data_IF_310121167694
#
_entry.id   IF_310121167694
#
_cell.length_a   1.000
_cell.length_b   1.000
_cell.length_c   1.000
_cell.angle_alpha   90.00
_cell.angle_beta   90.00
_cell.angle_gamma   90.00
#
_symmetry.space_group_name_H-M   'P 1'
#
loop_
_entity.id
_entity.type
_entity.pdbx_description
1 polymer ?
#
# COMPACT_ATOMS: atom_id res chain seq x y z
N UNK A 1 -12.47 18.17 -16.75
CA UNK A 1 -13.04 16.53 -15.72
C UNK A 1 -12.88 16.45 -14.49
N UNK A 2 -12.18 18.11 -13.67
CA UNK A 2 -11.86 18.52 -12.37
C UNK A 2 -13.09 18.88 -11.68
N UNK A 3 -14.45 18.99 -12.18
CA UNK A 3 -15.78 19.61 -11.18
C UNK A 3 -16.57 18.61 -10.85
N UNK A 4 -16.60 17.43 -10.96
CA UNK A 4 -17.53 16.08 -10.48
C UNK A 4 -16.79 15.61 -9.15
N UNK A 5 -15.69 16.31 -8.73
CA UNK A 5 -14.70 15.52 -7.76
C UNK A 5 -15.13 15.98 -6.51
N UNK A 6 -16.41 17.19 -6.57
CA UNK A 6 -16.85 17.50 -5.44
C UNK A 6 -17.99 17.07 -4.98
N UNK A 7 -18.79 16.23 -5.31
CA UNK A 7 -19.72 15.89 -4.89
C UNK A 7 -19.92 14.58 -4.41
N UNK A 8 -18.90 13.62 -4.56
CA UNK A 8 -18.89 12.00 -3.88
C UNK A 8 -17.91 12.05 -2.06
N UNK A 9 -17.47 13.08 -2.11
CA UNK A 9 -16.88 13.05 -0.89
C UNK A 9 -18.50 13.71 0.48
N UNK A 10 -18.85 14.39 -0.34
CA UNK A 10 -19.78 15.02 0.73
C UNK A 10 -20.73 13.75 1.53
N UNK A 11 -20.49 12.71 1.15
CA UNK A 11 -21.70 11.59 1.79
C UNK A 11 -21.49 10.53 3.16
N UNK A 12 -19.84 10.53 2.81
CA UNK A 12 -18.85 9.58 3.88
C UNK A 12 -18.36 10.46 4.76
N UNK A 13 -18.88 11.52 5.55
CA UNK A 13 -18.21 12.49 6.86
C UNK A 13 -19.49 12.30 7.51
N UNK A 14 -20.65 11.53 7.28
CA UNK A 14 -21.83 11.48 8.32
C UNK A 14 -22.14 9.88 8.84
N UNK A 15 -21.41 9.75 10.21
CA UNK A 15 -21.18 8.93 11.15
C UNK A 15 -19.68 9.02 11.81
N UNK A 16 -19.45 9.92 12.88
CA UNK A 16 -18.65 9.79 13.44
C UNK A 16 -19.54 9.95 15.20
N UNK A 17 -20.22 9.92 16.06
CA UNK A 17 -20.33 10.22 17.05
C UNK A 17 -19.36 10.36 18.12
N UNK A 18 -19.31 11.26 19.35
CA UNK A 18 -18.17 11.79 20.05
C UNK A 18 -18.48 10.84 21.25
N UNK A 19 -16.85 10.82 21.87
CA UNK A 19 -16.68 9.83 23.17
C UNK A 19 -17.33 10.72 24.17
N UNK A 20 -18.14 9.89 25.10
CA UNK A 20 -18.70 10.38 26.10
C UNK A 20 -17.69 9.92 27.31
N UNK A 21 -17.71 10.60 28.49
CA UNK A 21 -16.81 10.66 29.43
C UNK A 21 -17.87 10.17 30.91
N UNK A 22 -16.80 9.23 31.21
CA UNK A 22 -17.30 8.70 32.82
C UNK A 22 -16.22 8.96 33.61
N UNK A 23 -16.08 9.42 35.01
CA UNK A 23 -15.39 9.31 36.39
C UNK A 23 -15.55 7.70 37.05
N UNK A 24 -14.85 7.45 37.55
CA UNK A 24 -14.54 6.60 38.98
C UNK A 24 -13.24 6.40 39.41
N UNK A 25 -13.63 7.15 40.47
CA UNK A 25 -12.77 6.47 41.90
C UNK A 25 -13.03 5.49 42.50
N UNK A 26 -12.43 4.51 43.44
CA UNK A 26 -11.49 4.84 44.40
C UNK A 26 -11.19 3.32 45.01
N UNK A 27 -9.89 3.32 45.22
CA UNK A 27 -9.36 3.18 46.45
C UNK A 27 -9.15 1.17 46.05
N UNK A 28 -8.04 0.62 46.81
CA UNK A 28 -7.46 -0.55 47.63
C UNK A 28 -6.15 -0.97 47.25
N UNK A 29 -4.88 -1.25 47.31
CA UNK A 29 -4.42 -1.72 48.65
C UNK A 29 -3.58 -2.75 48.83
N UNK A 30 -2.48 -2.26 48.89
CA UNK A 30 -1.08 -3.45 49.33
C UNK A 30 -1.18 -4.91 48.69
N UNK A 31 0.57 -5.25 48.31
CA UNK A 31 1.32 -5.28 49.13
C UNK A 31 2.88 -5.74 47.87
N UNK A 32 3.91 -5.60 48.26
CA UNK A 32 4.71 -5.67 47.82
C UNK A 32 6.22 -6.92 48.44
N UNK A 33 6.61 -7.99 47.63
CA UNK A 33 7.61 -8.43 47.69
C UNK A 33 9.13 -7.92 46.81
N UNK A 34 9.84 -7.98 47.56
CA UNK A 34 11.14 -6.74 47.17
C UNK A 34 11.82 -7.77 45.77
N UNK A 35 12.24 -6.51 44.80
CA UNK A 35 12.94 -7.50 43.77
C UNK A 35 14.58 -7.34 44.11
N UNK A 36 15.13 -8.16 43.91
CA UNK A 36 16.40 -7.95 44.13
C UNK A 36 17.03 -7.59 42.36
N UNK A 37 17.89 -6.93 43.01
CA UNK A 37 18.75 -5.22 41.64
C UNK A 37 19.66 -6.19 40.17
N UNK A 38 19.79 -7.71 40.51
CA UNK A 38 20.45 -8.09 39.36
C UNK A 38 19.72 -8.40 38.38
N UNK A 39 18.40 -8.74 38.77
CA UNK A 39 17.88 -9.61 37.19
C UNK A 39 17.33 -8.56 36.16
N UNK A 40 16.95 -7.27 37.31
CA UNK A 40 16.08 -5.94 35.94
C UNK A 40 17.10 -5.48 34.79
N UNK A 41 18.61 -5.22 35.44
CA UNK A 41 19.98 -5.03 35.07
C UNK A 41 20.06 -5.79 33.16
N UNK A 42 19.65 -7.53 34.19
CA UNK A 42 19.96 -8.83 32.85
C UNK A 42 19.30 -8.66 31.82
N UNK A 43 17.89 -8.35 32.10
CA UNK A 43 16.78 -8.29 31.10
C UNK A 43 16.57 -6.81 30.00
N UNK A 44 16.98 -6.14 30.94
CA UNK A 44 17.18 -4.47 30.14
C UNK A 44 18.33 -4.71 29.32
N UNK A 45 19.50 -5.25 29.23
CA UNK A 45 20.44 -5.39 28.68
C UNK A 45 20.39 -6.59 27.02
N UNK A 46 19.67 -7.71 27.62
CA UNK A 46 19.55 -8.51 26.47
C UNK A 46 18.32 -7.97 25.73
N UNK A 47 17.28 -7.54 26.35
CA UNK A 47 16.13 -6.26 25.36
C UNK A 47 17.16 -5.23 24.71
N UNK A 48 17.87 -4.66 25.19
CA UNK A 48 18.84 -3.79 24.20
C UNK A 48 19.46 -4.86 23.44
N UNK A 49 20.18 -5.50 23.54
CA UNK A 49 21.05 -6.19 22.89
C UNK A 49 20.49 -7.19 21.88
N UNK A 50 19.04 -7.58 21.92
CA UNK A 50 17.45 -7.79 20.81
C UNK A 50 17.46 -7.07 20.05
N UNK A 51 17.47 -5.52 19.78
CA UNK A 51 17.28 -4.46 19.30
C UNK A 51 18.04 -4.40 18.11
N UNK A 52 19.05 -4.52 18.12
CA UNK A 52 20.79 -4.42 17.39
C UNK A 52 20.68 -4.92 16.22
N UNK A 53 20.34 -6.24 15.99
CA UNK A 53 20.42 -7.08 15.11
C UNK A 53 19.53 -7.78 14.46
N UNK A 54 17.81 -7.41 14.59
CA UNK A 54 17.41 -7.53 13.06
C UNK A 54 17.34 -6.96 12.16
N UNK A 55 17.67 -7.73 11.03
CA UNK A 55 17.89 -6.39 9.78
C UNK A 55 16.33 -5.54 9.60
N UNK A 56 16.70 -4.38 9.21
CA UNK A 56 15.44 -3.25 9.27
C UNK A 56 14.43 -4.08 8.33
N UNK A 57 13.17 -3.93 8.75
CA UNK A 57 11.99 -4.39 7.73
C UNK A 57 12.41 -3.64 6.17
N UNK A 58 12.26 -4.32 5.35
CA UNK A 58 12.43 -3.30 4.08
C UNK A 58 10.93 -3.83 3.66
N UNK A 59 11.16 -2.69 2.58
CA UNK A 59 9.24 -2.40 1.45
C UNK A 59 9.38 -2.21 0.65
N UNK A 60 8.28 -2.10 -0.22
CA UNK A 60 8.57 -2.23 -1.57
C UNK A 60 6.97 -1.55 -2.29
N UNK A 61 7.11 -0.31 -2.72
CA UNK A 61 5.93 -0.28 -3.84
C UNK A 61 5.79 -1.50 -4.88
N UNK A 62 4.75 -1.99 -4.74
CA UNK A 62 4.45 -2.77 -5.47
C UNK A 62 3.25 -2.33 -6.86
N UNK A 63 4.13 -2.30 -7.97
CA UNK A 63 3.47 -1.33 -8.89
C UNK A 63 3.33 -2.16 -10.33
N UNK A 64 2.92 -1.74 -11.33
CA UNK A 64 2.57 -1.75 -12.19
C UNK A 64 3.91 -2.03 -13.66
N UNK A 65 4.36 -3.05 -13.89
CA UNK A 65 5.56 -2.64 -15.15
C UNK A 65 4.70 -2.49 -16.35
N UNK A 66 4.61 -0.92 -17.03
CA UNK A 66 4.33 -0.73 -17.90
C UNK A 66 5.15 -0.47 -19.36
N UNK A 67 6.34 -0.85 -18.96
CA UNK A 67 7.90 -0.76 -19.82
C UNK A 67 7.34 -2.02 -20.50
N UNK A 68 6.33 -3.15 -20.83
CA UNK A 68 6.32 -4.12 -21.59
C UNK A 68 5.14 -3.63 -22.67
N UNK A 69 5.96 -3.59 -24.24
CA UNK A 69 5.19 -3.47 -25.92
C UNK A 69 4.22 -4.50 -25.66
N UNK A 70 3.00 -3.74 -26.06
CA UNK A 70 1.78 -4.67 -26.21
C UNK A 70 1.17 -5.08 -25.10
N UNK A 71 1.59 -4.60 -23.76
CA UNK A 71 0.95 -4.76 -22.20
C UNK A 71 -0.71 -4.64 -22.31
N UNK A 72 -1.52 -5.71 -22.26
CA UNK A 72 -2.66 -5.91 -21.78
C UNK A 72 -3.16 -4.92 -20.69
N UNK A 73 -3.99 -3.73 -21.26
CA UNK A 73 -4.52 -3.01 -19.62
C UNK A 73 -6.11 -3.59 -19.58
N UNK A 74 -6.27 -3.71 -18.20
CA UNK A 74 -7.82 -4.06 -17.52
C UNK A 74 -8.55 -3.04 -17.03
N UNK A 75 -9.50 -2.82 -17.81
CA UNK A 75 -10.67 -1.42 -17.73
C UNK A 75 -11.13 -1.31 -16.42
N UNK A 76 -11.77 -0.55 -15.58
CA UNK A 76 -12.50 -0.04 -14.42
C UNK A 76 -13.45 -1.42 -13.50
N UNK A 77 -13.22 -2.45 -12.73
CA UNK A 77 -13.47 -3.62 -12.62
C UNK A 77 -15.11 -2.67 -12.62
N UNK A 78 -16.10 -3.43 -13.01
CA UNK A 78 -17.58 -3.43 -13.17
C UNK A 78 -17.80 -4.19 -12.62
N UNK A 79 -19.63 -4.07 -12.11
CA UNK A 79 -20.19 -5.22 -11.60
C UNK A 79 -21.14 -6.38 -13.36
N UNK A 80 -20.65 -7.47 -12.86
CA UNK A 80 -21.88 -8.11 -13.84
C UNK A 80 -22.87 -8.12 -13.75
N UNK A 81 -23.85 -7.78 -12.87
CA UNK A 81 -25.19 -7.24 -12.70
C UNK A 81 -25.60 -6.12 -12.77
N UNK A 82 -24.95 -4.93 -13.45
CA UNK A 82 -24.97 -3.32 -13.59
C UNK A 82 -25.11 -2.65 -12.47
N UNK A 83 -25.15 -3.15 -11.22
CA UNK A 83 -24.88 -2.31 -10.13
C UNK A 83 -23.33 -1.51 -10.13
N UNK A 84 -23.72 0.07 -10.13
CA UNK A 84 -22.83 0.97 -10.27
C UNK A 84 -22.01 1.14 -8.79
N UNK A 85 -20.45 1.25 -9.50
CA UNK A 85 -19.57 1.17 -8.30
C UNK A 85 -19.67 2.82 -7.26
N UNK A 86 -19.84 2.93 -6.40
CA UNK A 86 -19.88 3.89 -5.54
C UNK A 86 -18.30 5.09 -5.49
N UNK A 87 -17.43 4.36 -5.82
CA UNK A 87 -16.13 5.26 -6.23
C UNK A 87 -15.14 3.84 -7.32
N UNK A 88 -14.64 5.02 -7.87
CA UNK A 88 -13.59 4.20 -8.88
C UNK A 88 -12.23 3.78 -7.79
N UNK A 89 -11.84 4.56 -6.69
CA UNK A 89 -11.41 3.95 -5.22
C UNK A 89 -11.41 3.26 -4.34
N UNK A 90 -12.45 2.57 -4.82
CA UNK A 90 -13.77 1.71 -3.74
C UNK A 90 -12.35 0.35 -3.46
N UNK A 91 -11.61 -0.37 -4.15
CA UNK A 91 -10.73 -1.24 -4.10
C UNK A 91 -9.22 -0.69 -3.85
N UNK A 92 -8.81 0.70 -3.95
CA UNK A 92 -7.44 0.83 -3.17
C UNK A 92 -7.95 2.21 -1.89
N UNK A 93 -9.03 2.07 -0.83
CA UNK A 93 -9.33 2.97 -0.18
C UNK A 93 -8.45 2.64 1.11
N UNK A 94 -8.10 1.57 0.80
CA UNK A 94 -7.27 0.94 2.60
C UNK A 94 -8.19 -0.21 3.09
N UNK A 95 -9.47 -0.02 3.40
CA UNK A 95 -10.53 -0.89 4.09
C UNK A 95 -10.99 -2.11 3.18
N UNK A 96 -11.42 -3.02 3.71
CA UNK A 96 -12.36 -3.99 3.54
C UNK A 96 -13.56 -3.31 2.53
N UNK A 97 -13.51 -3.88 1.15
CA UNK A 97 -15.25 -3.65 0.45
C UNK A 97 -16.23 -4.57 0.64
N UNK A 98 -17.25 -4.07 0.89
CA UNK A 98 -18.57 -4.59 1.48
C UNK A 98 -18.99 -4.86 -0.20
N UNK A 99 -18.60 -5.73 -0.79
CA UNK A 99 -19.38 -5.71 -2.44
C UNK A 99 -20.00 -7.40 -2.09
N UNK A 100 -21.19 -7.41 -2.91
CA UNK A 100 -21.77 -8.18 -2.41
C UNK A 100 -22.24 -9.05 -4.32
N UNK A 101 -21.45 -8.74 -5.22
CA UNK A 101 -21.92 -8.98 -6.68
C UNK A 101 -21.07 -9.88 -7.19
N UNK A 102 -20.71 -10.36 -8.53
CA UNK A 102 -19.66 -10.48 -9.41
C UNK A 102 -18.88 -9.64 -9.57
N UNK A 103 -17.95 -9.31 -10.17
CA UNK A 103 -16.82 -8.78 -10.72
C UNK A 103 -16.02 -8.72 -12.26
N UNK A 104 -16.47 -7.90 -13.03
CA UNK A 104 -15.54 -8.21 -14.44
C UNK A 104 -14.97 -6.85 -15.20
N UNK A 105 -14.08 -6.98 -15.85
CA UNK A 105 -12.92 -6.13 -16.15
C UNK A 105 -13.45 -7.14 -17.93
N UNK A 106 -12.76 -5.70 -18.64
CA UNK A 106 -12.76 -5.99 -19.99
C UNK A 106 -10.71 -5.83 -20.54
N UNK A 107 -10.72 -6.04 -21.28
CA UNK A 107 -9.15 -6.03 -21.38
C UNK A 107 -8.43 -5.96 -22.81
N UNK A 108 -7.97 -4.33 -22.80
CA UNK A 108 -7.43 -3.81 -24.57
C UNK A 108 -5.72 -3.71 -24.33
N UNK A 109 -5.29 -3.27 -25.09
CA UNK A 109 -5.20 -4.38 -26.54
C UNK A 109 -4.90 -5.64 -26.11
N UNK A 110 -4.95 -6.28 -27.19
CA UNK A 110 -4.62 -7.74 -27.00
C UNK A 110 -2.64 -8.03 -26.61
N UNK A 111 -2.65 -8.95 -25.51
CA UNK A 111 -1.49 -8.77 -24.99
C UNK A 111 -1.28 -10.37 -24.23
N UNK A 112 -0.30 -11.35 -24.10
CA UNK A 112 0.02 -12.24 -22.63
C UNK A 112 -0.85 -11.74 -21.76
N UNK A 113 -1.13 -12.86 -21.08
CA UNK A 113 -2.04 -12.90 -19.39
C UNK A 113 -0.85 -11.89 -18.77
N UNK A 114 -1.52 -11.52 -17.46
CA UNK A 114 -0.05 -10.92 -16.60
C UNK A 114 -0.44 -11.76 -15.24
N UNK A 115 0.62 -11.95 -14.08
CA UNK A 115 0.14 -12.59 -13.04
C UNK A 115 -0.43 -10.75 -12.06
N UNK A 116 0.16 -10.13 -12.21
CA UNK A 116 -0.19 -8.62 -11.77
C UNK A 116 -0.75 -7.45 -12.86
N UNK A 117 -1.56 -6.96 -12.45
CA UNK A 117 -1.51 -5.46 -13.05
C UNK A 117 -2.51 -4.22 -12.66
N UNK A 118 -2.32 -3.25 -12.46
CA UNK A 118 -3.12 -2.22 -12.05
C UNK A 118 -4.28 -1.25 -13.35
N UNK A 119 -5.37 -1.94 -12.69
CA UNK A 119 -6.90 -2.23 -13.62
C UNK A 119 -7.54 -0.50 -13.43
N UNK A 120 -7.68 -0.16 -14.17
CA UNK A 120 -8.45 1.01 -14.50
C UNK A 120 -7.91 2.56 -14.05
N UNK A 121 -9.02 3.56 -13.88
CA UNK A 121 -8.77 4.76 -13.12
C UNK A 121 -7.95 4.67 -11.84
N UNK A 122 -8.71 3.73 -10.96
CA UNK A 122 -8.90 3.44 -9.52
C UNK A 122 -7.37 2.46 -9.47
N UNK A 123 -6.41 2.18 -10.26
CA UNK A 123 -5.36 1.40 -10.39
C UNK A 123 -5.78 0.21 -9.38
N UNK A 124 -6.38 -0.31 -9.40
CA UNK A 124 -7.05 -1.60 -8.85
C UNK A 124 -6.14 -2.61 -8.80
N UNK A 125 -5.38 -3.28 -8.28
CA UNK A 125 -4.47 -4.37 -8.36
C UNK A 125 -5.21 -5.90 -8.48
N UNK A 126 -5.17 -6.22 -9.63
CA UNK A 126 -5.82 -7.40 -10.30
C UNK A 126 -4.50 -8.36 -10.46
N UNK A 127 -4.62 -9.55 -9.94
CA UNK A 127 -3.92 -10.73 -10.15
C UNK A 127 -4.11 -12.07 -10.20
N UNK A 128 -3.95 -12.83 -11.11
CA UNK A 128 -3.71 -14.48 -10.82
C UNK A 128 -4.02 -15.15 -9.69
N UNK A 129 -4.55 -16.34 -10.02
CA UNK A 129 -4.80 -17.01 -8.64
C UNK A 129 -3.54 -17.70 -8.09
N UNK A 130 -2.63 -17.95 -9.02
CA UNK A 130 -1.32 -17.71 -8.23
C UNK A 130 -0.66 -16.87 -7.55
N UNK A 131 -0.60 -15.69 -7.61
CA UNK A 131 -0.20 -14.45 -6.99
C UNK A 131 -1.20 -14.56 -5.84
N UNK A 132 -2.66 -14.60 -5.57
CA UNK A 132 -3.62 -14.64 -4.95
C UNK A 132 -3.39 -15.36 -3.99
N UNK A 133 -3.02 -17.00 -4.39
CA UNK A 133 -2.45 -17.47 -3.03
C UNK A 133 -1.37 -17.42 -2.08
N UNK A 134 -0.17 -16.58 -2.69
CA UNK A 134 0.97 -16.05 -2.21
C UNK A 134 0.66 -14.73 -0.73
N UNK A 135 -0.67 -14.15 -1.50
CA UNK A 135 -1.10 -13.30 -0.50
C UNK A 135 -2.01 -13.65 0.54
N UNK A 136 -2.88 -14.80 0.31
CA UNK A 136 -3.84 -15.48 1.23
C UNK A 136 -2.70 -16.01 2.35
N UNK A 137 -1.67 -16.74 2.09
CA UNK A 137 -1.00 -17.47 2.60
C UNK A 137 0.13 -16.62 3.60
N UNK A 138 0.68 -15.92 3.17
CA UNK A 138 1.67 -14.67 3.61
C UNK A 138 1.19 -13.54 4.50
N UNK A 139 -0.05 -13.08 4.06
CA UNK A 139 -0.87 -11.68 4.57
C UNK A 139 -2.41 -11.76 4.73
N UNK A 140 -3.14 -13.13 5.02
CA UNK A 140 -4.32 -13.51 5.16
C UNK A 140 -5.06 -12.23 5.58
N UNK A 141 -4.34 -11.27 7.12
CA UNK A 141 -5.11 -10.56 7.73
C UNK A 141 -5.10 -8.96 7.21
N UNK A 142 -3.99 -9.16 6.51
CA UNK A 142 -3.83 -7.27 5.30
C UNK A 142 -4.57 -7.44 4.36
N UNK A 143 -5.25 -8.59 3.48
CA UNK A 143 -5.51 -8.42 2.27
C UNK A 143 -7.14 -9.35 2.27
N UNK A 144 -7.62 -8.47 1.59
CA UNK A 144 -9.45 -9.17 0.86
C UNK A 144 -8.93 -9.44 -0.41
N UNK A 145 -9.27 -10.82 -0.77
CA UNK A 145 -8.86 -11.30 -2.24
C UNK A 145 -10.69 -11.15 -2.61
N UNK A 146 -10.87 -10.58 -3.95
CA UNK A 146 -12.19 -10.62 -4.14
C UNK A 146 -12.10 -10.88 -6.02
N UNK A 147 -12.98 -12.36 -5.89
CA UNK A 147 -13.20 -12.63 -7.61
C UNK A 147 -13.55 -12.02 -8.30
N UNK A 148 -12.82 -11.88 -9.47
CA UNK A 148 -12.94 -10.83 -11.08
C UNK A 148 -13.19 -12.10 -12.21
N UNK A 149 -13.71 -11.61 -12.87
CA UNK A 149 -14.12 -12.24 -14.09
C UNK A 149 -13.10 -11.64 -15.68
N UNK A 150 -11.89 -11.77 -16.03
CA UNK A 150 -11.56 -10.85 -16.72
C UNK A 150 -11.59 -11.46 -18.19
N UNK A 151 -11.79 -10.58 -19.32
CA UNK A 151 -12.50 -11.23 -20.65
C UNK A 151 -11.47 -11.36 -21.27
N UNK A 152 -12.05 -13.02 -22.17
CA UNK A 152 -11.25 -13.88 -22.73
C UNK A 152 -10.56 -14.69 -22.22
N UNK A 153 -10.06 -14.93 -20.45
CA UNK A 153 -9.48 -15.09 -19.32
C UNK A 153 -10.24 -16.81 -19.11
N UNK A 154 -9.61 -18.27 -18.99
CA UNK A 154 -10.25 -19.10 -18.69
C UNK A 154 -9.65 -19.11 -17.01
N UNK A 155 -8.76 -18.57 -16.83
CA UNK A 155 -7.89 -18.34 -15.23
C UNK A 155 -9.34 -17.48 -14.38
N UNK A 156 -8.81 -18.10 -13.16
CA UNK A 156 -9.75 -17.13 -12.06
C UNK A 156 -8.50 -16.01 -12.05
N UNK A 157 -9.29 -14.68 -11.80
CA UNK A 157 -7.94 -13.49 -11.12
C UNK A 157 -8.58 -13.14 -9.67
N UNK A 158 -8.22 -12.20 -9.31
CA UNK A 158 -8.71 -11.81 -8.21
C UNK A 158 -8.42 -10.17 -7.93
N UNK A 159 -9.07 -9.58 -7.46
CA UNK A 159 -8.94 -8.13 -7.25
C UNK A 159 -8.30 -7.96 -5.50
N UNK A 160 -6.98 -7.93 -5.16
CA UNK A 160 -6.19 -7.43 -4.06
C UNK A 160 -6.74 -6.44 -3.28
N UNK A 161 -7.65 -6.47 -2.29
CA UNK A 161 -7.78 -5.56 -1.39
C UNK A 161 -7.10 -4.98 -0.35
N UNK A 162 -6.01 -4.28 -0.06
CA UNK A 162 -5.42 -4.01 1.11
C UNK A 162 -6.06 -3.32 2.08
N UNK A 163 -6.27 -3.88 3.19
CA UNK A 163 -7.62 -3.37 4.18
C UNK A 163 -6.53 -2.96 5.72
N UNK A 164 -5.00 -2.53 5.31
CA UNK A 164 -4.23 -1.60 6.31
C UNK A 164 -4.08 -0.63 5.23
N UNK A 165 -4.65 0.56 6.17
CA UNK A 165 -4.14 2.05 5.82
C UNK A 165 -3.37 2.74 7.01
N UNK A 166 -1.94 2.94 6.67
CA UNK A 166 -0.87 3.07 7.31
C UNK A 166 -0.63 4.49 7.26
N UNK A 167 -0.41 5.40 8.31
CA UNK A 167 0.51 6.83 8.86
C UNK A 167 1.93 6.08 8.82
N UNK A 168 2.40 5.80 7.46
CA UNK A 168 4.10 5.81 7.43
C UNK A 168 4.71 6.24 6.30
N UNK A 169 4.78 7.09 5.80
CA UNK A 169 5.25 7.83 5.46
C UNK A 169 6.35 8.90 6.04
N UNK A 170 7.17 8.97 5.36
CA UNK A 170 8.55 9.70 6.07
C UNK A 170 8.97 11.15 5.22
N UNK A 171 7.84 12.05 5.42
CA UNK A 171 7.89 13.55 4.10
C UNK A 171 9.26 13.89 3.85
N UNK A 172 9.96 13.76 5.41
CA UNK A 172 11.42 14.06 4.80
C UNK A 172 12.54 13.24 4.27
N UNK A 173 12.21 12.04 4.09
CA UNK A 173 13.21 11.21 3.39
C UNK A 173 12.35 10.99 1.80
N UNK A 174 10.99 11.25 1.96
CA UNK A 174 10.99 11.55 0.41
C UNK A 174 11.16 12.23 -0.77
N UNK A 175 11.21 12.39 -2.07
CA UNK A 175 11.89 13.41 -3.32
C UNK A 175 11.74 14.72 -3.45
N UNK A 176 10.36 14.73 -3.27
CA UNK A 176 9.20 15.93 -3.09
C UNK A 176 8.05 15.33 -2.28
N UNK A 177 7.62 16.32 -1.25
CA UNK A 177 5.80 16.21 -1.01
C UNK A 177 5.60 17.98 -0.81
N UNK A 178 4.35 17.57 -1.54
CA UNK A 178 3.50 18.91 -1.47
C UNK A 178 1.90 18.71 -0.61
N UNK A 179 1.15 19.75 -0.08
CA UNK A 179 0.19 19.32 0.42
C UNK A 179 -0.90 20.78 -0.34
N UNK A 180 -2.04 20.02 -0.39
CA UNK A 180 -3.19 21.52 -0.90
C UNK A 180 -3.25 22.25 0.37
N UNK A 181 -3.19 23.88 -0.13
CA UNK A 181 -3.32 24.75 0.67
C UNK A 181 -4.86 25.26 0.33
N UNK A 182 -5.07 26.03 1.24
CA UNK A 182 -6.61 26.92 1.16
C UNK A 182 -6.73 27.75 0.40
N UNK A 183 -5.69 28.09 -1.13
CA UNK A 183 -5.47 29.23 -2.16
C UNK A 183 -6.13 27.78 -3.56
N UNK A 184 -6.03 26.92 -2.87
CA UNK A 184 -5.84 25.50 -4.37
C UNK A 184 -6.64 24.26 -4.13
N UNK A 185 -7.87 24.31 -3.36
CA UNK A 185 -8.73 23.44 -2.63
C UNK A 185 -9.89 23.86 -1.52
N UNK A 186 -10.67 23.03 -1.90
CA UNK A 186 -11.51 23.02 -0.93
C UNK A 186 -11.46 22.78 0.49
N UNK A 187 -11.72 23.60 1.59
CA UNK A 187 -11.53 22.94 2.99
C UNK A 187 -11.15 21.72 2.90
N UNK A 188 -11.74 21.40 2.67
CA UNK A 188 -11.88 19.44 3.17
C UNK A 188 -10.35 18.38 2.48
N UNK A 189 -10.22 19.33 1.77
CA UNK A 189 -8.73 19.00 1.62
C UNK A 189 -7.77 19.17 1.65
N UNK A 190 -7.44 20.74 2.41
CA UNK A 190 -6.40 21.22 2.65
C UNK A 190 -5.51 20.55 3.72
N UNK A 191 -4.20 20.29 3.77
CA UNK A 191 -3.37 19.60 4.57
C UNK A 191 -3.43 18.22 4.13
N UNK A 192 -3.93 17.56 3.05
CA UNK A 192 -4.31 16.68 2.07
C UNK A 192 -3.01 16.47 1.25
N UNK A 193 -2.22 15.27 1.29
CA UNK A 193 -1.10 15.31 0.11
C UNK A 193 -1.62 15.22 -1.35
N UNK A 194 -0.63 16.61 -2.08
CA UNK A 194 -1.01 16.98 -3.34
C UNK A 194 0.02 16.08 -4.21
N UNK A 195 1.27 16.27 -3.89
CA UNK A 195 2.09 15.78 -4.54
C UNK A 195 2.76 14.71 -3.60
N UNK A 196 3.39 13.35 -3.98
CA UNK A 196 4.46 12.72 -3.26
C UNK A 196 5.49 11.98 -4.37
N UNK A 197 6.86 12.45 -4.57
CA UNK A 197 7.92 11.50 -5.29
C UNK A 197 8.97 11.28 -4.43
N UNK A 198 9.11 10.13 -4.76
CA UNK A 198 10.23 9.45 -4.48
C UNK A 198 9.81 9.06 -3.29
N UNK A 199 8.88 7.91 -2.84
CA UNK A 199 7.82 7.65 -1.91
C UNK A 199 8.85 6.88 -1.10
N UNK A 200 8.75 7.74 0.60
CA UNK A 200 9.74 6.55 1.11
C UNK A 200 8.91 6.60 2.79
N UNK A 201 9.17 5.51 3.34
CA UNK A 201 8.19 5.07 4.71
C UNK A 201 9.38 5.10 5.75
N UNK A 202 8.40 5.08 6.55
CA UNK A 202 9.10 4.57 7.89
C UNK A 202 8.79 3.13 8.38
N UNK A 203 9.62 2.10 7.93
CA UNK A 203 9.19 0.81 8.61
C UNK A 203 8.91 0.51 10.09
N UNK A 204 9.18 1.70 10.86
CA UNK A 204 8.95 1.58 12.39
C UNK A 204 7.40 2.07 12.53
N UNK A 205 6.90 2.88 11.74
CA UNK A 205 5.03 3.16 11.54
C UNK A 205 4.02 1.91 10.94
N UNK A 206 5.08 0.90 10.28
CA UNK A 206 4.20 0.04 9.53
C UNK A 206 3.34 -0.84 10.11
N UNK A 207 3.22 -0.74 11.34
CA UNK A 207 2.28 -2.17 12.56
C UNK A 207 2.67 -3.00 12.34
N UNK A 208 3.93 -3.58 11.72
CA UNK A 208 4.25 -5.21 11.21
C UNK A 208 3.37 -5.51 10.07
N UNK A 209 2.47 -5.07 9.88
CA UNK A 209 1.89 -5.28 8.40
C UNK A 209 2.63 -5.58 6.97
N UNK A 210 2.43 -6.54 6.27
CA UNK A 210 3.20 -7.28 5.45
C UNK A 210 2.42 -6.87 4.15
N UNK A 211 1.16 -6.33 3.84
CA UNK A 211 0.93 -5.82 2.87
C UNK A 211 -0.27 -4.37 3.33
N UNK A 212 0.35 -3.01 2.73
CA UNK A 212 -0.53 -2.06 3.41
C UNK A 212 -0.72 -0.86 2.00
N UNK A 213 -1.66 0.19 1.81
CA UNK A 213 -1.73 1.44 2.22
C UNK A 213 -1.06 2.20 2.89
N UNK A 214 -0.42 3.17 2.37
CA UNK A 214 -0.29 4.33 2.64
C UNK A 214 -1.19 5.36 2.82
N UNK A 215 -1.48 5.94 4.39
CA UNK A 215 -2.45 7.08 4.71
C UNK A 215 -2.58 7.98 3.82
N UNK A 216 -3.48 8.69 3.32
CA UNK A 216 -3.44 9.92 2.17
C UNK A 216 -2.46 10.21 1.03
N UNK A 217 -1.80 8.72 0.97
CA UNK A 217 -1.70 8.21 -0.71
C UNK A 217 -1.57 7.02 -1.03
N UNK A 218 -3.43 6.99 -0.62
CA UNK A 218 -3.65 4.98 -1.15
C UNK A 218 -3.21 4.25 -2.34
N UNK A 219 -2.90 4.95 -3.59
CA UNK A 219 -2.62 4.30 -4.88
C UNK A 219 -1.58 3.58 -4.65
N UNK A 220 -0.49 3.76 -3.60
CA UNK A 220 0.60 2.86 -3.44
C UNK A 220 0.13 1.63 -2.65
N UNK A 221 0.81 0.43 -3.53
CA UNK A 221 0.73 -0.68 -2.91
C UNK A 221 1.59 -1.28 -2.28
N UNK A 222 2.10 -1.25 -0.83
CA UNK A 222 3.13 -1.10 -0.01
C UNK A 222 3.28 -2.94 0.20
N UNK A 223 4.23 -3.84 0.17
CA UNK A 223 4.68 -5.08 0.33
C UNK A 223 5.99 -4.84 1.13
N UNK A 224 5.99 -6.13 2.07
CA UNK A 224 6.97 -6.28 2.79
C UNK A 224 8.18 -7.11 1.73
N UNK A 225 9.21 -7.22 2.35
CA UNK A 225 10.39 -7.86 1.39
C UNK A 225 9.86 -9.32 1.13
N UNK A 226 9.12 -10.39 2.26
CA UNK A 226 8.72 -11.56 1.70
C UNK A 226 8.00 -11.87 0.71
N UNK A 227 6.93 -10.92 0.88
CA UNK A 227 6.03 -11.14 -0.26
C UNK A 227 6.44 -10.55 -1.54
N UNK A 228 7.46 -9.61 -1.58
CA UNK A 228 8.18 -9.68 -2.91
C UNK A 228 9.19 -10.58 -3.45
N UNK A 229 9.43 -11.47 -2.50
CA UNK A 229 10.71 -12.65 -2.38
C UNK A 229 9.95 -13.97 -3.03
N UNK A 230 8.64 -14.15 -2.52
CA UNK A 230 8.08 -15.48 -3.42
C UNK A 230 7.04 -14.76 -4.49
N UNK A 231 7.11 -13.20 -4.69
CA UNK A 231 6.47 -13.22 -5.83
C UNK A 231 7.69 -13.08 -7.16
N UNK A 232 8.54 -12.72 -6.32
CA UNK A 232 9.92 -12.99 -7.52
C UNK A 232 10.05 -14.56 -8.03
N UNK A 233 10.38 -15.31 -6.93
CA UNK A 233 10.89 -16.83 -6.69
C UNK A 233 9.60 -17.64 -7.52
N UNK A 234 8.05 -17.03 -7.51
CA UNK A 234 7.31 -17.76 -8.91
C UNK A 234 7.05 -17.18 -10.07
N UNK A 235 8.22 -16.35 -10.43
CA UNK A 235 8.38 -15.79 -12.05
C UNK A 235 7.44 -15.03 -12.67
N UNK A 236 6.73 -14.29 -11.18
CA UNK A 236 4.90 -13.53 -12.13
C UNK A 236 5.43 -12.72 -13.06
N UNK A 237 4.42 -12.31 -13.58
CA UNK A 237 4.81 -10.73 -15.25
C UNK A 237 4.24 -10.00 -14.54
N UNK A 238 4.19 -9.14 -14.50
CA UNK A 238 3.50 -7.80 -14.98
C UNK A 238 4.01 -6.79 -13.53
N UNK A 239 4.77 -7.20 -12.44
CA UNK A 239 4.90 -6.48 -11.42
C UNK A 239 6.27 -6.08 -11.56
N UNK A 240 6.21 -4.41 -11.30
CA UNK A 240 7.47 -3.96 -10.41
C UNK A 240 7.90 -3.42 -8.97
N UNK A 241 8.57 -3.74 -8.80
CA UNK A 241 9.25 -3.89 -7.19
C UNK A 241 10.11 -2.16 -7.18
N UNK A 242 9.79 -1.13 -6.04
CA UNK A 242 10.43 0.01 -6.09
C UNK A 242 10.19 0.06 -4.43
N UNK A 243 12.06 0.06 -3.89
CA UNK A 243 12.28 -0.25 -2.36
C UNK A 243 11.95 0.94 -1.76
N UNK A 244 11.37 1.47 -1.03
CA UNK A 244 10.50 2.63 -0.08
C UNK A 244 10.83 2.82 1.56
N UNK A 245 12.23 2.01 1.42
CA UNK A 245 12.52 1.83 3.14
C UNK A 245 14.02 2.42 3.05
N UNK A 246 14.88 2.25 2.44
CA UNK A 246 16.25 2.44 2.20
C UNK A 246 15.94 3.68 0.98
N UNK A 247 16.88 4.67 0.81
CA UNK A 247 17.22 5.80 -0.20
C UNK A 247 17.94 4.93 -1.38
N UNK A 248 17.33 5.13 -2.50
CA UNK A 248 17.42 4.35 -3.80
C UNK A 248 19.25 4.33 -3.80
N UNK A 249 20.33 3.51 -4.38
CA UNK A 249 22.00 3.59 -4.13
C UNK A 249 21.98 4.89 -5.14
N UNK A 250 22.68 5.68 -4.83
CA UNK A 250 23.18 6.77 -5.65
C UNK A 250 23.68 6.72 -7.20
N UNK A 251 23.14 7.42 -8.23
CA UNK A 251 23.64 6.34 -9.31
C UNK A 251 25.53 6.57 -9.80
N UNK A 252 25.79 5.75 -9.60
CA UNK A 252 27.07 5.70 -10.27
C UNK A 252 28.10 6.64 -11.20
N UNK A 253 28.22 7.65 -10.85
CA UNK A 253 28.77 8.68 -11.89
C UNK A 253 29.38 8.35 -12.95
N UNK A 254 28.70 7.83 -14.08
CA UNK A 254 29.37 7.77 -14.99
C UNK A 254 30.29 8.31 -15.43
N UNK A 255 32.12 8.24 -15.35
CA UNK A 255 33.01 8.98 -15.36
C UNK A 255 33.25 9.43 -17.02
N UNK A 256 32.78 10.66 -17.62
CA UNK A 256 33.17 11.26 -18.76
C UNK A 256 33.91 11.18 -19.49
N UNK A 257 34.37 9.64 -20.30
CA UNK A 257 35.74 10.04 -20.90
C UNK A 257 35.63 10.82 -21.66
N UNK A 258 36.67 11.86 -21.43
CA UNK A 258 37.27 12.89 -21.60
C UNK A 258 38.01 12.56 -22.71
N UNK A 259 37.15 13.28 -23.97
CA UNK A 259 37.66 13.32 -25.44
C UNK A 259 39.26 13.67 -26.47
N UNK A 260 40.04 12.83 -26.34
CA UNK A 260 41.28 13.77 -26.56
C UNK A 260 41.24 14.45 -27.99
N UNK A 261 42.20 15.56 -27.41
CA UNK A 261 42.54 16.67 -28.07
C UNK A 261 43.33 16.18 -28.70
N UNK A 262 42.92 16.47 -30.34
CA UNK A 262 44.03 16.20 -31.54
C UNK A 262 44.60 17.00 -31.68
N UNK A 263 46.13 17.08 -31.79
CA UNK A 263 46.59 18.56 -32.21
C UNK A 263 47.31 18.14 -33.54
#
# INVERSE_FOLDING_TARGET
MFRRLTQALRKLTRRIPGAGTQEATSRGGEVAPGESPDRSRRTSAARRASRRDAPAARYFDLHDDFRQPARRELSDPTSVDGRKMDSVWLFTSGAPVRHRGRLKLTTEPPGPPLDFSLAGAGLTPVVSASVAAVFRELAPDDVQLLPVEVEGERERYFIVVATRLVRCIDERACDEVSHYTGEDAPPERVGHYRTVRGLRIDPAKTEGARVLRTWGWPVSLIVSEGIKEALEHAGIRGARFTEVTQPPPSPRRRKSRRKPRRG
#
